data_IF_391298790697
#
_entry.id   IF_391298790697
#
_cell.length_a   1.000
_cell.length_b   1.000
_cell.length_c   1.000
_cell.angle_alpha   90.00
_cell.angle_beta   90.00
_cell.angle_gamma   90.00
#
_symmetry.space_group_name_H-M   'P 1'
#
loop_
_entity.id
_entity.type
_entity.pdbx_description
1 polymer ?
#
# COMPACT_ATOMS: atom_id res chain seq x y z
N UNK A 1 -17.15 24.63 69.12
CA UNK A 1 -18.60 24.29 68.31
C UNK A 1 -18.45 24.59 67.16
N UNK A 2 -18.36 24.00 66.31
CA UNK A 2 -20.25 22.68 65.44
C UNK A 2 -20.40 23.86 64.32
N UNK A 3 -20.53 23.61 63.40
CA UNK A 3 -20.10 23.06 62.36
C UNK A 3 -20.65 23.31 60.76
N UNK A 4 -19.82 21.72 60.20
CA UNK A 4 -20.18 21.62 58.18
C UNK A 4 -21.44 21.90 57.90
N UNK A 5 -21.53 22.31 56.32
CA UNK A 5 -21.85 21.38 55.42
C UNK A 5 -21.90 22.54 53.70
N UNK A 6 -21.15 21.54 53.23
CA UNK A 6 -21.33 20.86 52.04
C UNK A 6 -22.53 21.27 50.87
N UNK A 7 -21.79 21.32 49.25
CA UNK A 7 -22.65 20.80 48.06
C UNK A 7 -22.31 21.56 47.25
N UNK A 8 -21.01 20.87 46.57
CA UNK A 8 -21.25 20.14 45.48
C UNK A 8 -21.80 20.43 44.32
N UNK A 9 -21.08 20.36 43.39
CA UNK A 9 -21.24 20.62 41.81
C UNK A 9 -22.92 20.16 41.22
N UNK A 10 -22.78 20.88 39.76
CA UNK A 10 -22.83 19.36 39.00
C UNK A 10 -21.68 19.93 37.73
N UNK A 11 -20.79 19.30 37.66
CA UNK A 11 -19.83 18.52 36.29
C UNK A 11 -21.24 18.32 35.44
N UNK A 12 -21.55 18.72 34.41
CA UNK A 12 -21.70 18.52 33.22
C UNK A 12 -21.34 17.51 32.59
N UNK A 13 -21.83 16.32 33.17
CA UNK A 13 -21.09 14.66 32.06
C UNK A 13 -21.87 15.22 30.00
N UNK A 14 -20.73 15.19 29.37
CA UNK A 14 -20.66 15.42 27.76
C UNK A 14 -20.57 13.64 27.85
N UNK A 15 -21.91 12.83 27.97
CA UNK A 15 -22.50 11.86 27.20
C UNK A 15 -22.80 11.57 25.66
N UNK A 16 -22.02 12.25 24.70
CA UNK A 16 -22.38 11.84 23.62
C UNK A 16 -22.26 10.07 23.52
N UNK A 17 -23.38 9.45 22.75
CA UNK A 17 -23.50 7.94 22.11
C UNK A 17 -22.02 8.08 21.47
N UNK A 18 -21.16 7.22 22.21
CA UNK A 18 -19.94 6.35 21.57
C UNK A 18 -20.06 5.84 20.24
N UNK A 19 -18.99 6.13 19.11
CA UNK A 19 -19.22 6.14 17.59
C UNK A 19 -19.70 4.42 17.40
N UNK A 20 -19.74 3.58 18.78
CA UNK A 20 -19.41 1.87 18.64
C UNK A 20 -20.84 1.31 17.99
N UNK A 21 -21.65 2.07 18.19
CA UNK A 21 -23.49 1.19 17.93
C UNK A 21 -23.78 1.33 16.67
N UNK A 22 -23.77 1.93 16.14
CA UNK A 22 -23.83 2.28 14.11
C UNK A 22 -23.29 0.88 13.75
N UNK A 23 -22.02 0.48 14.13
CA UNK A 23 -21.36 -0.34 13.59
C UNK A 23 -22.12 -1.77 13.67
N UNK A 24 -23.07 -1.95 14.42
CA UNK A 24 -23.54 -3.57 14.50
C UNK A 24 -24.16 -4.25 13.40
N UNK A 25 -25.08 -2.86 12.63
CA UNK A 25 -26.20 -3.40 11.40
C UNK A 25 -26.30 -3.35 10.45
N UNK A 26 -24.82 -2.73 9.90
CA UNK A 26 -24.57 -2.72 8.61
C UNK A 26 -24.00 -4.44 7.81
N UNK A 27 -24.01 -5.05 8.85
CA UNK A 27 -23.33 -6.56 8.40
C UNK A 27 -24.03 -7.51 8.28
N UNK A 28 -25.78 -7.24 8.51
CA UNK A 28 -26.81 -8.69 8.61
C UNK A 28 -26.97 -8.14 6.95
N UNK A 29 -26.98 -7.11 6.13
CA UNK A 29 -27.61 -6.71 4.48
C UNK A 29 -26.78 -7.88 3.79
N UNK A 30 -25.33 -7.48 3.55
CA UNK A 30 -24.68 -8.20 2.56
C UNK A 30 -24.76 -9.20 2.51
N UNK A 31 -24.75 -10.44 3.45
CA UNK A 31 -24.74 -11.83 3.33
C UNK A 31 -25.61 -12.54 2.14
N UNK A 32 -26.79 -11.68 1.84
CA UNK A 32 -27.92 -12.00 0.73
C UNK A 32 -27.39 -12.14 -0.86
N UNK A 33 -26.87 -11.21 -1.44
CA UNK A 33 -26.31 -10.81 -2.38
C UNK A 33 -25.67 -12.16 -3.20
N UNK A 34 -24.67 -12.94 -2.86
CA UNK A 34 -23.74 -13.24 -3.47
C UNK A 34 -24.06 -14.61 -3.77
N UNK A 35 -25.28 -15.28 -3.82
CA UNK A 35 -25.56 -16.45 -3.75
C UNK A 35 -26.15 -16.89 -5.45
N UNK A 36 -26.53 -16.08 -6.36
CA UNK A 36 -27.31 -16.00 -7.33
C UNK A 36 -26.60 -16.08 -8.69
N UNK A 37 -25.26 -16.41 -8.99
CA UNK A 37 -25.70 -16.36 -10.14
C UNK A 37 -24.54 -17.83 -10.59
N UNK A 38 -24.47 -19.04 -11.19
CA UNK A 38 -23.83 -20.04 -11.71
C UNK A 38 -23.97 -20.18 -13.26
N UNK A 39 -22.90 -20.78 -14.03
CA UNK A 39 -22.94 -21.84 -14.76
C UNK A 39 -22.62 -21.67 -16.45
N UNK A 40 -21.01 -22.23 -16.83
CA UNK A 40 -20.79 -23.00 -18.08
C UNK A 40 -20.78 -22.15 -19.34
N UNK A 41 -19.86 -23.08 -20.36
CA UNK A 41 -19.09 -24.23 -20.91
C UNK A 41 -18.08 -23.88 -21.62
N UNK A 42 -17.40 -24.99 -22.36
CA UNK A 42 -16.31 -24.53 -22.83
C UNK A 42 -16.29 -24.85 -24.55
N UNK A 43 -15.42 -23.84 -25.25
CA UNK A 43 -14.79 -24.63 -26.77
C UNK A 43 -13.27 -23.95 -27.21
N UNK A 44 -12.62 -24.78 -27.94
CA UNK A 44 -11.46 -24.32 -28.67
C UNK A 44 -11.25 -24.42 -29.83
N UNK A 45 -10.95 -23.48 -30.78
CA UNK A 45 -10.04 -23.73 -31.89
C UNK A 45 -8.91 -22.74 -32.56
N UNK A 46 -7.69 -22.34 -32.90
CA UNK A 46 -7.13 -22.69 -32.38
C UNK A 46 -5.71 -22.29 -32.94
N UNK A 47 -4.82 -21.71 -32.16
CA UNK A 47 -3.58 -21.35 -32.73
C UNK A 47 -2.91 -19.75 -32.60
N UNK A 48 -3.06 -18.86 -33.96
CA UNK A 48 -2.73 -17.75 -33.58
C UNK A 48 -3.60 -16.35 -32.91
N UNK A 49 -4.95 -16.46 -33.15
CA UNK A 49 -5.44 -15.68 -32.24
C UNK A 49 -5.06 -16.20 -30.77
N UNK A 50 -5.16 -17.58 -30.71
CA UNK A 50 -4.70 -17.94 -28.96
C UNK A 50 -3.24 -17.16 -28.47
N UNK A 51 -2.83 -16.71 -28.89
CA UNK A 51 -1.90 -16.19 -28.26
C UNK A 51 -2.13 -14.47 -28.05
N UNK A 52 -2.46 -13.85 -29.11
CA UNK A 52 -2.88 -12.66 -28.40
C UNK A 52 -4.12 -12.39 -28.13
N UNK A 53 -4.95 -13.06 -27.86
CA UNK A 53 -6.06 -13.56 -27.00
C UNK A 53 -5.96 -14.69 -26.04
N UNK A 54 -4.88 -15.35 -25.91
CA UNK A 54 -4.62 -15.88 -24.36
C UNK A 54 -4.14 -14.92 -23.47
N UNK A 55 -2.74 -14.14 -24.40
CA UNK A 55 -2.49 -12.81 -23.31
C UNK A 55 -3.96 -11.64 -23.24
N UNK A 56 -4.55 -11.48 -24.21
CA UNK A 56 -5.88 -11.08 -23.85
C UNK A 56 -6.54 -11.10 -23.46
N UNK A 57 -6.64 -12.41 -23.05
CA UNK A 57 -7.72 -13.44 -22.30
C UNK A 57 -6.90 -14.04 -20.95
N UNK A 58 -6.04 -13.59 -21.19
CA UNK A 58 -5.18 -13.63 -19.48
C UNK A 58 -5.09 -12.00 -18.70
N UNK A 59 -5.06 -11.23 -19.40
CA UNK A 59 -5.86 -10.06 -19.44
C UNK A 59 -7.15 -9.58 -19.09
N UNK A 60 -7.45 -10.28 -19.65
CA UNK A 60 -8.97 -10.51 -19.36
C UNK A 60 -10.10 -11.45 -19.01
N UNK A 61 -9.06 -12.42 -18.31
CA UNK A 61 -9.56 -13.55 -17.76
C UNK A 61 -8.24 -13.75 -16.24
N UNK A 62 -7.64 -13.12 -16.00
CA UNK A 62 -7.85 -12.35 -14.73
C UNK A 62 -9.03 -11.72 -14.21
N UNK A 63 -9.72 -11.77 -13.18
CA UNK A 63 -10.82 -11.29 -12.93
C UNK A 63 -10.23 -9.57 -13.71
N UNK A 64 -11.21 -9.08 -14.49
CA UNK A 64 -10.33 -8.81 -15.06
C UNK A 64 -9.89 -7.50 -14.45
N UNK A 65 -8.88 -6.35 -15.26
CA UNK A 65 -9.03 -5.27 -15.15
C UNK A 65 -10.21 -4.44 -15.06
N UNK A 66 -10.97 -4.66 -13.81
CA UNK A 66 -12.44 -4.98 -13.59
C UNK A 66 -13.04 -3.70 -14.06
N UNK A 67 -13.89 -3.48 -14.45
CA UNK A 67 -14.76 -1.94 -14.45
C UNK A 67 -14.59 -1.07 -13.00
N UNK A 68 -13.29 -2.18 -12.30
CA UNK A 68 -12.92 -1.59 -10.96
C UNK A 68 -11.64 -1.44 -10.81
N UNK A 69 -11.11 -1.61 -11.13
CA UNK A 69 -9.38 -1.53 -11.24
C UNK A 69 -9.14 -0.18 -12.53
N UNK A 70 -8.34 0.97 -11.24
CA UNK A 70 -7.41 2.13 -11.69
C UNK A 70 -7.01 1.86 -12.74
N UNK A 71 -7.35 2.69 -14.19
CA UNK A 71 -6.25 2.72 -14.88
C UNK A 71 -4.86 3.19 -14.63
N UNK A 72 -3.63 2.40 -14.79
CA UNK A 72 -2.21 2.50 -14.41
C UNK A 72 -1.67 4.02 -14.01
N UNK A 73 -2.55 5.28 -15.45
CA UNK A 73 -1.88 6.39 -15.07
C UNK A 73 -3.02 7.26 -14.10
N UNK A 74 -3.70 6.73 -13.51
CA UNK A 74 -4.76 7.45 -12.76
C UNK A 74 -4.00 7.16 -10.94
N UNK A 75 -3.38 5.51 -10.69
CA UNK A 75 -2.87 5.10 -9.91
C UNK A 75 -1.42 6.37 -9.95
N UNK A 76 -1.05 6.26 -10.95
CA UNK A 76 0.47 6.56 -10.69
C UNK A 76 0.63 8.59 -10.46
N UNK A 77 -0.82 8.86 -11.13
CA UNK A 77 -0.92 10.26 -10.67
C UNK A 77 -1.44 10.64 -9.38
N UNK A 78 -2.33 9.64 -8.93
CA UNK A 78 -2.66 9.47 -7.12
C UNK A 78 -1.46 9.44 -6.20
N UNK A 79 -0.70 8.37 -6.85
CA UNK A 79 0.50 8.42 -5.53
C UNK A 79 1.47 9.50 -6.27
N UNK A 80 2.10 9.96 -6.95
CA UNK A 80 2.91 11.29 -6.66
C UNK A 80 1.83 12.60 -6.26
N UNK A 81 0.08 12.74 -6.15
CA UNK A 81 -0.21 13.70 -5.65
C UNK A 81 -0.09 13.53 -4.35
N UNK A 82 0.10 12.59 -4.04
CA UNK A 82 -0.23 11.86 -2.08
C UNK A 82 1.58 12.60 -1.90
N UNK A 83 2.47 12.75 -2.79
CA UNK A 83 3.80 12.71 -2.05
C UNK A 83 4.47 14.08 -2.67
N UNK A 84 3.42 15.18 -3.47
CA UNK A 84 3.86 16.49 -4.16
C UNK A 84 2.60 16.81 -3.72
N UNK A 85 2.98 18.92 -3.61
CA UNK A 85 4.01 19.60 -3.08
C UNK A 85 4.21 19.00 -2.02
N UNK A 86 3.44 18.63 -0.89
CA UNK A 86 3.96 18.37 0.12
C UNK A 86 3.11 17.16 0.41
N UNK A 87 4.63 16.04 1.40
CA UNK A 87 4.28 14.90 1.97
C UNK A 87 3.13 14.67 3.22
N UNK A 88 1.71 14.13 3.14
CA UNK A 88 1.18 14.41 4.34
C UNK A 88 1.51 13.01 4.50
N UNK A 89 2.21 12.55 6.07
CA UNK A 89 1.90 11.64 6.94
C UNK A 89 0.72 10.51 6.70
N UNK A 90 0.09 11.66 7.48
CA UNK A 90 -1.56 10.86 7.80
C UNK A 90 -2.01 10.24 6.11
N UNK A 91 -1.76 10.82 5.25
CA UNK A 91 -2.34 9.80 3.78
C UNK A 91 -1.21 8.70 3.22
N UNK A 92 -0.45 8.46 4.58
CA UNK A 92 0.41 6.96 4.41
C UNK A 92 -0.09 5.34 4.09
N UNK A 93 -1.10 5.58 4.67
CA UNK A 93 -2.41 3.96 4.70
C UNK A 93 -2.62 4.17 2.92
N UNK A 94 -3.24 5.32 2.65
CA UNK A 94 -3.63 5.24 1.20
C UNK A 94 -2.62 5.21 0.37
N UNK A 95 -1.41 5.78 0.86
CA UNK A 95 -0.37 5.64 -0.27
C UNK A 95 0.06 4.19 -0.30
N UNK A 96 0.19 3.48 0.92
CA UNK A 96 0.46 2.12 0.58
C UNK A 96 -0.37 0.90 0.02
N UNK A 97 -1.44 1.06 -0.02
CA UNK A 97 -2.60 0.85 -0.84
C UNK A 97 -2.38 1.04 -2.37
N UNK A 98 -2.04 2.72 -3.24
CA UNK A 98 -1.65 2.46 -3.74
C UNK A 98 0.04 2.32 -4.53
N UNK A 99 0.61 2.27 -3.04
CA UNK A 99 1.71 1.33 -4.06
C UNK A 99 1.63 -0.46 -4.08
N UNK A 100 1.08 -0.86 -3.28
CA UNK A 100 0.59 -2.28 -4.08
C UNK A 100 0.10 -2.11 -5.22
N UNK A 101 -0.89 -1.37 -5.42
CA UNK A 101 -1.39 -1.36 -7.02
C UNK A 101 -0.17 -1.27 -8.03
N UNK A 102 0.82 -0.50 -7.68
CA UNK A 102 1.69 -0.05 -8.28
C UNK A 102 2.72 -1.47 -8.67
N UNK A 103 3.04 -2.09 -7.43
CA UNK A 103 4.05 -3.50 -7.76
C UNK A 103 2.86 -4.68 -8.50
N UNK A 104 1.72 -4.59 -8.37
CA UNK A 104 0.64 -5.71 -8.92
C UNK A 104 0.95 -5.04 -10.48
N UNK A 105 1.28 -3.87 -10.89
CA UNK A 105 1.45 -3.40 -12.20
C UNK A 105 3.40 -4.08 -12.29
N UNK A 106 4.22 -3.51 -11.78
CA UNK A 106 5.19 -4.45 -11.79
C UNK A 106 5.42 -6.24 -12.08
N UNK A 107 4.54 -6.60 -11.27
CA UNK A 107 4.56 -7.89 -11.29
C UNK A 107 4.07 -8.34 -12.53
N UNK A 108 2.84 -7.64 -13.11
CA UNK A 108 2.60 -7.73 -14.26
C UNK A 108 3.18 -8.11 -15.85
N UNK A 109 4.03 -6.07 -15.47
CA UNK A 109 4.82 -6.40 -16.51
C UNK A 109 6.50 -7.57 -16.62
N UNK A 110 6.60 -7.99 -15.67
CA UNK A 110 7.65 -8.70 -15.17
C UNK A 110 7.06 -10.02 -16.00
N UNK A 111 6.07 -10.52 -15.65
CA UNK A 111 4.99 -11.90 -16.11
C UNK A 111 4.89 -11.20 -17.76
N UNK A 112 4.62 -10.75 -18.21
CA UNK A 112 4.34 -10.27 -19.47
C UNK A 112 5.34 -10.94 -20.40
N UNK A 113 6.93 -9.89 -19.61
CA UNK A 113 8.24 -10.07 -20.45
C UNK A 113 8.43 -11.61 -20.17
N UNK A 114 8.30 -12.22 -19.22
CA UNK A 114 8.58 -13.88 -19.14
C UNK A 114 7.94 -14.68 -20.44
N UNK A 115 6.55 -14.30 -20.13
CA UNK A 115 6.19 -15.03 -21.12
C UNK A 115 6.55 -14.63 -23.04
N UNK A 116 6.85 -13.20 -22.93
CA UNK A 116 7.01 -12.97 -24.63
C UNK A 116 8.22 -13.10 -24.83
N UNK A 117 9.68 -12.97 -23.92
CA UNK A 117 10.91 -14.25 -24.28
C UNK A 117 11.02 -15.90 -24.44
N UNK A 118 10.04 -16.14 -23.57
CA UNK A 118 9.71 -17.55 -23.88
C UNK A 118 8.96 -17.55 -25.68
N UNK A 119 8.15 -16.93 -25.61
CA UNK A 119 7.53 -16.89 -27.27
C UNK A 119 8.77 -16.73 -28.40
N UNK A 120 9.91 -15.50 -28.11
CA UNK A 120 10.50 -15.15 -28.87
C UNK A 120 11.67 -16.78 -29.03
N UNK A 121 11.55 -17.09 -28.26
CA UNK A 121 12.70 -18.18 -27.90
C UNK A 121 12.17 -19.04 -28.84
N UNK A 122 10.89 -19.87 -28.81
CA UNK A 122 10.03 -20.87 -29.75
C UNK A 122 10.17 -20.28 -31.03
N UNK A 123 9.63 -19.34 -31.54
CA UNK A 123 9.37 -18.60 -32.90
C UNK A 123 10.81 -18.71 -33.55
N UNK A 124 12.04 -18.10 -33.04
CA UNK A 124 13.14 -18.43 -32.95
C UNK A 124 13.67 -19.53 -33.53
N UNK A 125 13.73 -20.57 -33.00
CA UNK A 125 13.54 -22.00 -33.54
C UNK A 125 12.80 -22.74 -34.27
N UNK A 126 11.92 -22.51 -34.83
CA UNK A 126 10.64 -23.04 -35.41
C UNK A 126 10.05 -21.56 -36.20
N UNK A 127 11.29 -21.64 -37.37
CA UNK A 127 10.29 -20.10 -38.60
C UNK A 127 9.78 -20.52 -39.01
N UNK A 128 8.46 -20.41 -38.77
CA UNK A 128 7.04 -20.56 -39.86
C UNK A 128 7.25 -20.06 -41.05
N UNK A 129 6.83 -20.35 -41.79
CA UNK A 129 6.43 -19.61 -43.29
C UNK A 129 5.70 -18.87 -43.22
N UNK A 130 4.76 -18.76 -41.93
CA UNK A 130 4.03 -17.38 -42.18
C UNK A 130 4.42 -15.98 -41.79
N UNK A 131 4.29 -15.16 -43.00
CA UNK A 131 4.51 -13.44 -42.89
C UNK A 131 4.01 -12.82 -42.14
N UNK A 132 2.99 -12.85 -41.24
CA UNK A 132 2.63 -12.11 -40.00
C UNK A 132 3.35 -11.82 -38.92
N UNK A 133 4.34 -13.11 -38.67
CA UNK A 133 4.70 -13.09 -37.26
C UNK A 133 6.27 -12.54 -37.38
N UNK A 134 6.14 -10.67 -36.74
CA UNK A 134 7.64 -10.52 -36.23
C UNK A 134 7.68 -10.48 -34.96
N UNK A 135 9.08 -10.51 -34.84
CA UNK A 135 9.83 -11.10 -33.86
C UNK A 135 10.55 -9.55 -33.11
N UNK A 136 10.78 -10.14 -31.94
CA UNK A 136 11.11 -8.54 -30.93
C UNK A 136 12.56 -8.36 -31.65
N UNK A 137 13.00 -6.91 -31.89
CA UNK A 137 13.97 -6.65 -32.01
C UNK A 137 15.30 -7.06 -30.86
N UNK A 138 16.63 -6.68 -31.08
CA UNK A 138 17.60 -7.04 -30.21
C UNK A 138 17.50 -5.92 -28.73
N UNK A 139 17.01 -4.96 -29.07
CA UNK A 139 16.76 -3.46 -28.27
C UNK A 139 15.57 -3.92 -27.33
N UNK A 140 14.46 -4.85 -27.55
CA UNK A 140 13.34 -5.06 -26.80
C UNK A 140 13.76 -5.77 -26.06
N UNK A 141 14.17 -7.17 -27.03
CA UNK A 141 14.59 -8.57 -26.19
C UNK A 141 15.46 -8.02 -24.40
N UNK A 142 16.34 -7.16 -25.17
CA UNK A 142 17.44 -6.67 -23.65
C UNK A 142 16.63 -6.12 -23.04
N UNK A 143 15.61 -5.41 -23.05
CA UNK A 143 14.73 -4.71 -22.40
C UNK A 143 13.86 -5.43 -21.51
N UNK A 144 12.97 -6.72 -22.14
CA UNK A 144 12.52 -7.81 -21.35
C UNK A 144 12.95 -8.82 -20.24
N UNK A 145 14.44 -9.04 -20.86
CA UNK A 145 15.52 -9.44 -20.18
C UNK A 145 15.91 -8.63 -18.93
N UNK A 146 16.31 -7.59 -19.25
CA UNK A 146 16.65 -6.73 -17.84
C UNK A 146 15.19 -6.83 -17.26
N UNK A 147 14.14 -6.80 -17.07
CA UNK A 147 12.83 -6.54 -16.24
C UNK A 147 12.87 -8.23 -15.67
N UNK A 148 12.81 -9.13 -16.46
CA UNK A 148 12.91 -10.31 -15.41
C UNK A 148 13.78 -10.81 -14.46
N UNK A 149 14.89 -10.34 -15.13
CA UNK A 149 16.25 -10.50 -14.35
C UNK A 149 16.14 -9.48 -12.77
N UNK A 150 15.46 -8.50 -12.98
CA UNK A 150 15.97 -7.30 -12.13
C UNK A 150 14.98 -7.55 -11.12
N UNK A 151 13.62 -8.23 -11.09
CA UNK A 151 12.45 -8.56 -10.49
C UNK A 151 12.82 -8.65 -9.33
N UNK A 152 14.01 -10.14 -8.23
CA UNK A 152 13.91 -9.84 -7.65
C UNK A 152 14.15 -8.34 -6.44
N UNK A 153 15.12 -7.78 -7.19
CA UNK A 153 15.55 -6.47 -6.93
C UNK A 153 14.65 -5.45 -6.71
N UNK A 154 13.78 -5.22 -7.65
CA UNK A 154 12.54 -4.46 -7.75
C UNK A 154 12.07 -4.41 -6.42
N UNK A 155 11.02 -6.42 -6.39
CA UNK A 155 10.64 -6.22 -5.69
C UNK A 155 10.96 -6.34 -4.10
N UNK A 156 12.55 -6.73 -3.72
CA UNK A 156 13.09 -5.99 -2.74
C UNK A 156 12.94 -4.27 -2.45
N UNK A 157 13.05 -3.83 -3.28
CA UNK A 157 12.89 -2.25 -2.97
C UNK A 157 11.78 -1.67 -2.75
N UNK A 158 10.56 -2.25 -3.26
CA UNK A 158 8.93 -1.92 -2.73
C UNK A 158 8.89 -2.69 -1.43
N UNK A 159 9.41 -3.44 -1.00
CA UNK A 159 9.10 -3.91 0.61
C UNK A 159 9.91 -3.54 1.42
N UNK A 160 11.28 -3.00 1.05
CA UNK A 160 12.02 -1.64 2.00
C UNK A 160 11.19 -0.26 2.17
N UNK A 161 10.50 -0.08 1.09
CA UNK A 161 10.08 1.09 1.24
C UNK A 161 8.87 1.25 1.83
N UNK A 162 7.57 0.19 1.36
CA UNK A 162 6.92 0.02 2.54
C UNK A 162 7.34 -0.25 3.53
N UNK A 163 8.30 -0.81 4.01
CA UNK A 163 8.28 -0.99 5.43
C UNK A 163 9.09 0.38 6.16
N UNK A 164 9.94 1.16 5.34
CA UNK A 164 9.99 2.54 6.05
C UNK A 164 8.60 3.16 6.18
N UNK A 165 8.00 3.28 4.96
CA UNK A 165 6.78 4.13 5.26
C UNK A 165 5.69 3.51 6.60
N UNK A 166 5.64 2.34 6.78
CA UNK A 166 4.72 1.81 7.94
C UNK A 166 5.93 2.57 9.21
N UNK A 167 7.17 2.10 8.98
CA UNK A 167 7.82 2.90 10.45
C UNK A 167 7.42 4.25 10.48
N UNK A 168 7.65 5.70 9.11
CA UNK A 168 7.76 6.75 9.76
C UNK A 168 6.30 6.66 10.20
N UNK A 169 5.27 6.17 9.48
CA UNK A 169 3.17 6.43 9.87
C UNK A 169 3.32 6.47 11.51
N UNK A 170 4.21 5.20 12.01
CA UNK A 170 4.05 4.50 13.40
C UNK A 170 4.59 5.84 13.68
N UNK A 171 6.17 6.45 13.85
CA UNK A 171 6.54 7.60 14.69
C UNK A 171 5.37 9.28 14.65
N UNK A 172 4.97 9.09 13.04
CA UNK A 172 4.10 9.96 13.39
C UNK A 172 2.94 10.05 14.27
N UNK A 173 2.36 8.82 14.51
CA UNK A 173 1.29 8.84 15.41
C UNK A 173 1.07 9.11 16.37
N UNK A 174 2.13 8.69 17.01
CA UNK A 174 2.62 9.00 18.45
C UNK A 174 1.95 10.14 18.94
N UNK A 175 2.32 11.39 18.10
CA UNK A 175 2.44 12.78 18.41
C UNK A 175 0.82 13.45 17.59
N UNK A 176 0.61 12.80 16.60
CA UNK A 176 -0.13 13.11 15.65
C UNK A 176 -1.79 13.18 16.16
N UNK A 177 -3.10 13.87 16.17
CA UNK A 177 -4.24 13.96 16.36
C UNK A 177 -4.90 12.73 16.22
N UNK A 178 -4.38 11.88 15.48
CA UNK A 178 -5.07 10.80 15.00
C UNK A 178 -4.21 9.53 16.03
N UNK A 179 -3.76 10.00 17.12
CA UNK A 179 -2.91 9.05 17.75
C UNK A 179 -3.84 7.71 18.72
N UNK A 180 -4.72 8.10 18.47
CA UNK A 180 -5.94 7.16 18.98
C UNK A 180 -6.40 5.80 17.77
N UNK A 181 -5.92 5.87 16.77
CA UNK A 181 -5.37 5.18 15.56
C UNK A 181 -4.68 4.09 15.85
N UNK A 182 -3.44 4.16 16.57
CA UNK A 182 -1.92 3.69 16.07
C UNK A 182 -1.92 2.23 16.03
N UNK A 183 -2.96 1.57 17.31
CA UNK A 183 -3.14 -0.01 18.02
C UNK A 183 -4.20 -0.31 16.59
N UNK A 184 -4.65 0.35 15.90
CA UNK A 184 -5.25 -0.06 14.35
C UNK A 184 -4.85 -0.44 13.34
N UNK A 185 -3.37 0.87 13.44
CA UNK A 185 -2.54 1.15 12.23
C UNK A 185 -1.17 0.07 12.61
N UNK A 186 -1.24 -0.56 13.59
CA UNK A 186 0.07 -1.74 14.20
C UNK A 186 -0.52 -2.79 13.70
N UNK A 187 -1.86 -3.16 13.80
CA UNK A 187 -2.60 -4.31 13.49
C UNK A 187 -2.53 -4.03 11.55
N UNK A 188 -3.03 -3.58 11.21
CA UNK A 188 -3.10 -3.10 9.44
C UNK A 188 -1.78 -3.48 9.36
N UNK A 189 -0.48 -2.69 9.57
CA UNK A 189 1.01 -2.90 8.99
C UNK A 189 1.60 -4.49 9.58
N UNK A 190 1.44 -5.28 10.86
CA UNK A 190 1.91 -6.07 11.59
C UNK A 190 0.89 -7.00 11.82
N UNK A 191 0.16 -7.77 10.97
CA UNK A 191 -1.58 -8.65 11.71
C UNK A 191 -0.63 -9.49 11.85
N UNK A 192 -1.56 -9.91 13.13
CA UNK A 192 -1.14 -11.14 13.70
C UNK A 192 0.03 -11.38 14.95
N UNK A 193 0.51 -9.95 15.19
CA UNK A 193 1.44 -9.77 15.72
C UNK A 193 0.84 -9.14 17.46
N UNK A 194 -0.27 -8.94 17.59
CA UNK A 194 -1.33 -8.39 18.55
C UNK A 194 -2.03 -9.62 19.51
N UNK A 195 -1.93 -10.24 20.63
CA UNK A 195 -2.22 -11.17 20.58
C UNK A 195 -3.98 -10.80 20.80
N UNK A 196 -5.14 -11.38 20.50
CA UNK A 196 -6.38 -10.91 20.72
C UNK A 196 -6.62 -10.28 19.47
N UNK A 197 -5.96 -9.98 18.45
CA UNK A 197 -6.66 -9.26 17.34
C UNK A 197 -6.10 -9.64 16.06
N UNK A 198 -6.53 -10.76 15.69
CA UNK A 198 -6.47 -12.02 14.58
C UNK A 198 -6.81 -11.34 13.48
N UNK A 199 -6.91 -10.22 13.21
CA UNK A 199 -7.75 -9.69 12.17
C UNK A 199 -6.97 -9.08 11.46
N UNK A 200 -7.59 -9.90 10.08
CA UNK A 200 -6.89 -9.53 8.46
C UNK A 200 -6.63 -8.12 8.70
N UNK A 201 -5.27 -7.84 7.66
CA UNK A 201 -5.09 -6.36 7.54
C UNK A 201 -5.81 -6.03 6.27
N UNK A 202 -6.52 -4.65 6.32
CA UNK A 202 -7.19 -4.08 5.47
C UNK A 202 -6.66 -3.72 4.31
N UNK A 203 -5.35 -3.69 4.12
CA UNK A 203 -4.04 -3.04 3.65
C UNK A 203 -3.56 -4.37 2.55
N UNK A 204 -3.71 -3.64 0.95
CA UNK A 204 -3.42 -4.47 -0.03
C UNK A 204 -1.90 -5.28 -0.06
N UNK A 205 -1.13 -4.52 0.51
CA UNK A 205 0.22 -5.33 0.52
C UNK A 205 0.93 -6.39 0.95
N UNK A 206 -0.37 -6.89 2.36
CA UNK A 206 0.14 -7.76 3.34
C UNK A 206 -0.54 -9.27 2.51
N UNK A 207 -1.29 -8.88 1.38
CA UNK A 207 -1.96 -10.28 0.75
C UNK A 207 -0.51 -10.55 -0.02
N UNK A 208 0.30 -10.15 -0.64
CA UNK A 208 1.86 -11.09 -1.68
C UNK A 208 2.38 -11.07 -1.22
N UNK A 209 2.84 -10.94 0.60
CA UNK A 209 4.48 -11.43 0.82
C UNK A 209 4.87 -12.65 1.01
N UNK A 210 5.43 -12.70 0.48
CA UNK A 210 6.26 -14.13 0.78
C UNK A 210 6.87 -14.48 2.09
N UNK A 211 7.45 -15.33 2.88
CA UNK A 211 7.69 -15.98 3.97
C UNK A 211 8.75 -15.00 4.30
N UNK A 212 10.15 -14.74 3.63
CA UNK A 212 10.96 -13.73 3.58
C UNK A 212 10.71 -12.55 3.85
N UNK A 213 9.91 -11.87 3.07
CA UNK A 213 9.10 -10.79 2.94
C UNK A 213 8.45 -10.51 4.32
N UNK A 214 7.49 -11.63 4.91
CA UNK A 214 7.11 -11.33 6.19
C UNK A 214 8.00 -11.19 7.23
N UNK A 215 8.95 -11.85 7.31
CA UNK A 215 9.87 -11.89 7.94
C UNK A 215 10.43 -10.07 8.09
N UNK A 216 10.85 -9.65 6.90
CA UNK A 216 11.64 -8.48 7.18
C UNK A 216 10.42 -7.22 7.69
N UNK A 217 9.01 -7.92 7.25
CA UNK A 217 8.03 -6.44 8.47
C UNK A 217 7.92 -7.50 9.74
N UNK A 218 7.99 -8.12 10.19
CA UNK A 218 8.20 -9.07 11.59
C UNK A 218 9.49 -8.46 12.68
N UNK A 219 10.80 -7.91 11.92
CA UNK A 219 11.83 -7.26 12.11
C UNK A 219 11.60 -5.97 12.47
N UNK A 220 10.51 -5.27 11.70
CA UNK A 220 9.70 -3.82 11.62
C UNK A 220 8.72 -4.00 12.89
N UNK A 221 7.99 -5.05 13.08
CA UNK A 221 7.04 -5.23 13.96
C UNK A 221 7.56 -4.89 15.36
N UNK A 222 8.81 -5.96 15.57
CA UNK A 222 9.67 -5.71 16.90
C UNK A 222 10.62 -4.24 17.05
N UNK A 223 10.65 -3.82 16.10
CA UNK A 223 11.80 -2.19 15.37
C UNK A 223 10.76 -1.26 16.74
N UNK A 224 8.76 -1.14 16.43
CA UNK A 224 7.95 -0.49 16.42
C UNK A 224 7.61 -0.59 17.87
N UNK A 225 7.56 -1.80 18.08
CA UNK A 225 7.46 -2.29 19.93
C UNK A 225 8.29 -2.06 20.85
N UNK A 226 9.94 -2.19 20.63
CA UNK A 226 10.67 -1.27 21.17
C UNK A 226 10.63 0.20 21.23
N UNK A 227 10.15 0.65 20.08
CA UNK A 227 10.15 2.25 20.35
C UNK A 227 8.86 2.68 21.07
N UNK A 228 7.61 2.10 21.23
CA UNK A 228 6.44 1.97 21.68
C UNK A 228 6.51 2.10 22.97
N UNK A 229 7.46 1.22 23.71
CA UNK A 229 7.66 0.51 24.92
C UNK A 229 8.34 1.79 25.66
N UNK A 230 9.35 2.28 24.88
CA UNK A 230 10.97 3.75 25.27
C UNK A 230 9.58 4.72 25.14
N UNK A 231 8.85 5.02 24.16
CA UNK A 231 7.82 6.43 24.27
C UNK A 231 7.54 6.41 25.40
N UNK A 232 6.76 5.55 25.96
CA UNK A 232 5.51 5.03 27.13
C UNK A 232 6.44 5.32 28.01
N UNK A 233 7.48 4.50 28.25
CA UNK A 233 8.05 5.04 29.90
C UNK A 233 8.68 6.77 29.94
N UNK A 234 8.80 7.16 28.36
CA UNK A 234 9.43 8.43 28.89
C UNK A 234 8.16 9.20 28.96
N UNK A 235 7.68 8.55 28.54
CA UNK A 235 6.13 9.77 28.63
C UNK A 235 5.61 9.67 30.06
N UNK A 236 5.56 8.15 30.84
CA UNK A 236 5.30 8.33 32.12
C UNK A 236 6.78 9.14 33.24
N UNK A 237 8.00 8.94 32.75
CA UNK A 237 8.67 9.94 33.26
C UNK A 237 8.40 11.59 33.25
N UNK A 238 8.02 12.01 32.21
CA UNK A 238 8.04 13.33 32.12
C UNK A 238 6.56 13.86 32.45
N UNK A 239 5.52 12.64 33.07
CA UNK A 239 4.35 13.11 33.29
C UNK A 239 4.63 13.36 34.83
N UNK A 240 5.41 12.35 35.72
CA UNK A 240 6.09 12.58 36.62
C UNK A 240 6.86 14.16 37.11
N UNK A 241 7.79 14.18 36.17
CA UNK A 241 8.48 15.53 36.72
C UNK A 241 7.92 16.93 36.04
N UNK A 242 6.52 16.49 35.22
CA UNK A 242 5.45 18.01 35.13
C UNK A 242 4.67 18.13 36.65
N UNK A 243 4.21 16.61 36.94
CA UNK A 243 3.62 16.39 38.51
C UNK A 243 4.16 17.25 39.58
N UNK A 244 5.36 17.33 39.32
CA UNK A 244 6.80 17.61 40.46
C UNK A 244 7.01 19.50 40.17
N UNK A 245 6.75 19.92 39.49
CA UNK A 245 6.49 21.56 38.49
C UNK A 245 5.62 21.98 38.09
N UNK A 246 5.03 22.93 38.82
CA UNK A 246 3.62 23.20 38.88
C UNK A 246 4.17 24.24 37.95
N UNK A 247 3.86 23.55 36.54
CA UNK A 247 4.32 24.72 35.48
C UNK A 247 2.78 24.56 34.87
N UNK A 248 2.32 25.80 34.69
CA UNK A 248 1.22 26.35 34.10
C UNK A 248 0.70 26.89 32.92
N UNK A 249 0.98 25.56 31.69
CA UNK A 249 0.90 25.77 30.03
C UNK A 249 -0.54 25.86 30.19
N UNK A 250 -0.84 26.89 28.74
CA UNK A 250 -2.17 26.24 28.39
C UNK A 250 -2.23 24.93 27.15
N UNK A 251 -2.94 24.36 27.21
CA UNK A 251 -3.18 22.93 26.52
C UNK A 251 -2.20 23.18 25.03
N UNK A 252 -2.65 23.83 24.48
CA UNK A 252 -1.49 24.20 23.44
C UNK A 252 -0.44 24.60 23.18
N UNK A 253 0.20 25.14 23.98
CA UNK A 253 1.92 24.90 24.63
C UNK A 253 2.27 24.08 25.16
N UNK A 254 0.96 23.10 25.39
CA UNK A 254 1.89 21.68 26.02
C UNK A 254 1.86 20.69 25.30
N UNK A 255 1.13 20.92 24.00
CA UNK A 255 1.07 20.21 23.05
C UNK A 255 1.95 20.26 22.45
N UNK A 256 2.38 21.48 21.67
CA UNK A 256 3.74 22.15 21.18
C UNK A 256 5.55 21.64 21.69
N UNK A 257 5.08 21.89 23.27
CA UNK A 257 6.40 21.58 23.62
C UNK A 257 6.46 20.15 23.99
N UNK A 258 5.46 19.17 23.87
CA UNK A 258 5.39 17.69 23.93
C UNK A 258 6.00 17.43 22.75
N UNK A 259 5.84 18.02 21.24
CA UNK A 259 5.97 17.29 20.34
C UNK A 259 7.38 18.26 19.98
N UNK A 260 7.82 18.91 20.29
CA UNK A 260 9.30 19.37 19.99
C UNK A 260 10.14 18.29 21.18
N UNK A 261 9.80 18.15 21.97
CA UNK A 261 10.65 17.04 23.19
C UNK A 261 10.73 15.83 22.50
N UNK A 262 9.65 15.38 22.02
CA UNK A 262 9.66 14.08 21.53
C UNK A 262 10.45 13.66 20.26
N UNK A 263 10.36 15.23 19.33
CA UNK A 263 11.48 15.05 18.10
C UNK A 263 12.85 15.24 18.69
N UNK A 264 12.85 15.78 19.59
CA UNK A 264 14.40 15.87 20.02
C UNK A 264 14.73 14.33 20.68
N UNK A 265 14.29 13.87 21.37
CA UNK A 265 14.08 12.33 22.42
C UNK A 265 14.54 11.30 20.97
N UNK A 266 13.42 11.72 19.65
CA UNK A 266 13.10 10.28 19.25
C UNK A 266 13.07 11.07 17.74
N UNK A 267 13.89 10.88 17.29
CA UNK A 267 13.99 11.34 15.58
C UNK A 267 13.36 10.35 14.96
N UNK A 268 12.91 11.01 13.74
CA UNK A 268 12.59 10.10 12.96
C UNK A 268 13.04 8.92 12.29
N UNK A 269 12.58 7.64 11.91
CA UNK A 269 13.42 6.36 11.63
C UNK A 269 13.87 6.78 10.19
N UNK A 270 13.51 7.36 9.47
CA UNK A 270 14.30 7.72 8.19
C UNK A 270 13.88 9.34 7.61
N UNK A 271 15.03 9.91 6.64
CA UNK A 271 14.64 10.83 6.09
C UNK A 271 13.26 10.91 5.46
N UNK A 272 12.27 11.98 5.48
CA UNK A 272 11.28 12.12 4.29
C UNK A 272 11.67 12.45 2.90
N UNK A 273 12.83 13.65 3.45
CA UNK A 273 13.25 13.73 1.46
C UNK A 273 13.52 12.23 0.57
N UNK A 274 14.74 11.37 1.71
CA UNK A 274 15.32 10.14 1.27
C UNK A 274 14.14 9.25 0.67
N UNK A 275 13.27 9.17 1.79
CA UNK A 275 12.04 8.43 1.16
C UNK A 275 11.39 8.62 -0.31
N UNK A 276 10.86 10.00 -0.26
CA UNK A 276 10.41 10.64 -1.12
C UNK A 276 11.18 9.99 -2.54
N UNK A 277 12.34 10.43 -2.49
CA UNK A 277 12.93 9.85 -3.61
C UNK A 277 12.88 8.57 -3.89
N UNK A 278 13.11 7.85 -3.02
CA UNK A 278 13.14 6.49 -3.40
C UNK A 278 11.40 5.75 -4.09
N UNK A 279 10.77 6.97 -3.28
CA UNK A 279 9.23 6.19 -4.15
C UNK A 279 9.35 6.76 -5.40
N UNK A 280 9.83 8.33 -5.79
CA UNK A 280 9.60 8.69 -7.20
C UNK A 280 10.43 7.92 -7.53
N UNK A 281 11.78 7.17 -7.46
CA UNK A 281 12.44 6.04 -8.62
C UNK A 281 11.28 4.96 -8.95
N UNK A 282 10.84 4.54 -7.74
CA UNK A 282 10.33 3.01 -8.22
C UNK A 282 9.41 3.11 -8.98
N UNK A 283 8.28 4.47 -8.70
CA UNK A 283 6.72 4.89 -9.60
C UNK A 283 8.10 5.10 -10.86
N UNK A 284 8.70 5.46 -11.58
CA UNK A 284 9.57 5.94 -12.70
C UNK A 284 9.92 4.80 -12.69
N UNK A 285 10.63 3.88 -12.22
CA UNK A 285 10.60 2.48 -12.49
C UNK A 285 9.83 1.52 -13.56
N UNK A 286 8.31 1.72 -12.89
CA UNK A 286 7.26 0.56 -13.13
C UNK A 286 6.92 1.50 -14.33
N UNK A 287 5.96 2.54 -14.00
CA UNK A 287 5.58 2.89 -15.03
C UNK A 287 6.42 3.36 -16.35
N UNK A 288 7.53 3.02 -16.49
CA UNK A 288 8.32 2.92 -17.37
C UNK A 288 8.39 1.19 -17.89
N UNK A 289 7.95 1.04 -17.12
CA UNK A 289 8.15 -0.69 -17.43
C UNK A 289 6.68 -0.69 -18.40
N UNK A 290 5.19 -0.37 -17.81
CA UNK A 290 4.19 -0.68 -18.40
C UNK A 290 4.13 0.29 -19.59
N UNK A 291 4.56 1.53 -19.60
CA UNK A 291 4.35 2.33 -21.04
C UNK A 291 5.20 1.49 -22.19
N UNK A 292 6.29 0.88 -21.93
CA UNK A 292 7.12 -0.32 -22.70
C UNK A 292 6.18 -1.20 -22.95
N UNK A 293 5.26 -1.73 -22.03
CA UNK A 293 4.71 -3.04 -22.97
C UNK A 293 3.75 -2.79 -23.41
N UNK A 294 3.06 -1.25 -23.37
CA UNK A 294 2.15 -1.10 -24.34
C UNK A 294 2.49 -0.56 -25.32
N UNK A 295 3.46 -0.27 -25.59
CA UNK A 295 4.46 -0.20 -26.89
C UNK A 295 4.78 -1.13 -27.62
N UNK A 296 5.56 -2.07 -27.03
CA UNK A 296 5.41 -3.33 -27.87
C UNK A 296 4.45 -4.52 -28.01
N UNK A 297 3.42 -4.12 -27.33
CA UNK A 297 2.39 -5.15 -27.33
C UNK A 297 1.22 -4.44 -27.26
N UNK A 298 0.97 -3.35 -28.25
CA UNK A 298 -0.36 -2.70 -28.57
C UNK A 298 -1.67 -3.42 -28.69
N UNK A 299 -2.28 -3.73 -27.72
CA UNK A 299 -3.73 -4.34 -27.92
C UNK A 299 -4.64 -2.99 -29.07
N UNK A 300 -5.50 -4.17 -29.77
CA UNK A 300 -6.40 -3.11 -30.46
C UNK A 300 -7.82 -2.57 -29.42
N UNK A 301 -7.72 -2.81 -28.41
CA UNK A 301 -8.05 -2.33 -27.68
C UNK A 301 -7.21 -0.98 -26.82
N UNK A 302 -6.34 -0.62 -26.81
CA UNK A 302 -5.39 0.25 -26.19
C UNK A 302 -5.43 1.35 -27.12
N UNK A 303 -5.17 0.37 -28.83
CA UNK A 303 -5.70 1.66 -29.87
C UNK A 303 -6.76 2.02 -30.02
N UNK A 304 -8.19 1.43 -29.91
CA UNK A 304 -9.45 1.82 -29.93
C UNK A 304 -9.11 3.00 -28.46
N UNK A 305 -9.15 2.82 -27.62
CA UNK A 305 -9.32 3.75 -26.33
C UNK A 305 -7.92 5.19 -26.90
N UNK A 306 -7.29 5.44 -27.14
CA UNK A 306 -6.65 6.11 -27.77
C UNK A 306 -7.35 6.73 -28.82
N UNK A 307 -8.00 6.59 -30.10
CA UNK A 307 -8.75 6.93 -30.86
C UNK A 307 -9.91 7.70 -30.17
N UNK A 308 -10.31 7.07 -29.07
CA UNK A 308 -11.65 8.02 -28.52
C UNK A 308 -11.16 9.35 -27.55
N UNK A 309 -9.88 9.54 -27.59
CA UNK A 309 -9.36 10.29 -26.38
C UNK A 309 -9.05 11.48 -27.11
N UNK A 310 -8.92 11.52 -28.46
CA UNK A 310 -8.63 12.72 -29.49
C UNK A 310 -10.34 13.10 -30.14
#
# INVERSE_FOLDING_TARGET
MHGTFSAAKPKVPITGPCKWTIYCRLMQDFYQMVTAMGICSEYNAEGHRAIYDHISSILGKEPALTDAQSPPTLTFYATRNMLRPYFILGQIPDLLDCLAMVDTFRKYAVDASSVALSWQEYYVKEPSSDSDKTLLTERELKKLQDYVTNDEHDRLYYILTTKNLCLLHVHYLVTAPESCMLAERLNDYFPGCFPGHDIPSKLLFQHGLSDSEKQIMEEAYQACKEFILDVTQWEEEREEEQKQFLVTLTAEQADAAFEQAFREKFPPPCSQEELISDLDYYLNTVEKMIRRMEDYFPSDMVLERLKRAV
#
